data_IF_279398149787
#
_entry.id   IF_279398149787
#
_cell.length_a   1.000
_cell.length_b   1.000
_cell.length_c   1.000
_cell.angle_alpha   90.00
_cell.angle_beta   90.00
_cell.angle_gamma   90.00
#
_symmetry.space_group_name_H-M   'P 1'
#
loop_
_entity.id
_entity.type
_entity.pdbx_description
1 polymer ?
#
# COMPACT_ATOMS: atom_id res chain seq x y z
N UNK A 1 9.00 -12.91 21.26
CA UNK A 1 9.88 -13.02 20.63
C UNK A 1 9.16 -14.10 19.24
N UNK A 2 8.34 -15.20 19.32
CA UNK A 2 8.24 -16.45 18.35
C UNK A 2 7.39 -15.56 17.56
N UNK A 3 6.10 -14.21 17.76
CA UNK A 3 5.93 -13.62 16.35
C UNK A 3 6.68 -12.89 15.75
N UNK A 4 7.70 -12.35 16.10
CA UNK A 4 8.42 -11.24 15.05
C UNK A 4 9.39 -12.14 14.69
N UNK A 5 9.97 -13.46 15.18
CA UNK A 5 10.97 -14.17 14.16
C UNK A 5 9.48 -15.14 12.99
N UNK A 6 8.51 -15.49 13.24
CA UNK A 6 7.89 -15.26 11.96
C UNK A 6 7.32 -14.11 11.26
N UNK A 7 7.66 -13.29 11.22
CA UNK A 7 7.45 -12.05 10.81
C UNK A 7 8.56 -11.69 9.69
N UNK A 8 9.44 -11.70 10.85
CA UNK A 8 10.84 -11.91 9.77
C UNK A 8 11.19 -12.99 8.72
N UNK A 9 10.59 -14.35 8.87
CA UNK A 9 10.92 -15.61 8.28
C UNK A 9 9.68 -15.15 7.12
N UNK A 10 8.15 -14.79 7.14
CA UNK A 10 7.33 -14.52 6.08
C UNK A 10 8.27 -13.08 5.15
N UNK A 11 8.60 -12.04 5.72
CA UNK A 11 8.98 -10.78 5.05
C UNK A 11 10.46 -11.91 4.10
N UNK A 12 11.30 -12.59 4.26
CA UNK A 12 12.63 -13.08 3.81
C UNK A 12 11.71 -14.27 2.41
N UNK A 13 10.33 -14.58 3.17
CA UNK A 13 9.84 -15.65 1.79
C UNK A 13 9.01 -15.20 0.83
N UNK A 14 8.67 -14.17 1.45
CA UNK A 14 7.74 -13.61 0.57
C UNK A 14 8.63 -12.72 -0.44
N UNK A 15 9.81 -11.69 -0.20
CA UNK A 15 10.62 -10.84 -0.57
C UNK A 15 11.13 -12.30 -1.56
N UNK A 16 11.78 -13.58 -1.61
CA UNK A 16 12.20 -14.22 -2.69
C UNK A 16 11.12 -14.86 -3.58
N UNK A 17 9.97 -15.20 -2.75
CA UNK A 17 8.90 -15.50 -4.21
C UNK A 17 9.04 -14.36 -4.96
N UNK A 18 8.40 -12.86 -4.24
CA UNK A 18 7.85 -11.79 -5.17
C UNK A 18 9.13 -11.49 -6.16
N UNK A 19 10.52 -11.56 -5.43
CA UNK A 19 11.82 -10.86 -6.68
C UNK A 19 12.23 -11.55 -6.94
N UNK A 20 12.34 -13.22 -6.72
CA UNK A 20 13.46 -13.91 -7.35
C UNK A 20 13.13 -14.98 -8.25
N UNK A 21 11.80 -16.05 -7.73
CA UNK A 21 11.35 -16.61 -8.45
C UNK A 21 10.04 -15.89 -9.16
N UNK A 22 9.01 -15.43 -8.91
CA UNK A 22 8.21 -15.06 -9.60
C UNK A 22 8.22 -14.02 -10.66
N UNK A 23 7.42 -13.87 -11.60
CA UNK A 23 8.11 -12.73 -13.12
C UNK A 23 7.58 -11.20 -12.33
N UNK A 24 8.24 -10.32 -13.00
CA UNK A 24 7.23 -9.32 -12.30
C UNK A 24 6.35 -8.56 -13.00
N UNK A 25 5.45 -9.22 -13.41
CA UNK A 25 3.84 -8.73 -13.63
C UNK A 25 3.03 -9.78 -12.82
N UNK A 26 3.54 -10.51 -11.75
CA UNK A 26 2.87 -10.49 -10.34
C UNK A 26 2.48 -9.35 -9.22
N UNK A 27 3.92 -8.21 -9.80
CA UNK A 27 3.84 -7.04 -8.97
C UNK A 27 3.17 -6.08 -9.81
N UNK A 28 2.58 -6.27 -11.02
CA UNK A 28 1.78 -5.21 -12.03
C UNK A 28 0.30 -4.96 -11.57
N UNK A 29 0.10 -4.18 -12.57
CA UNK A 29 -1.66 -3.89 -12.73
C UNK A 29 -2.44 -4.91 -12.79
N UNK A 30 -2.02 -6.00 -13.47
CA UNK A 30 -2.81 -7.08 -13.55
C UNK A 30 -3.25 -8.13 -12.41
N UNK A 31 -2.73 -7.63 -11.73
CA UNK A 31 -2.35 -8.44 -9.97
C UNK A 31 -3.01 -7.99 -9.07
N UNK A 32 -4.53 -7.57 -9.38
CA UNK A 32 -5.48 -6.79 -8.58
C UNK A 32 -5.89 -7.66 -7.30
N UNK A 33 -5.47 -9.50 -8.27
CA UNK A 33 -5.87 -10.44 -7.30
C UNK A 33 -5.13 -10.47 -5.97
N UNK A 34 -4.01 -10.14 -5.88
CA UNK A 34 -3.57 -9.44 -4.13
C UNK A 34 -4.39 -8.78 -3.40
N UNK A 35 -5.81 -8.09 -3.65
CA UNK A 35 -6.32 -6.89 -2.87
C UNK A 35 -7.24 -8.10 -2.63
N UNK A 36 -7.91 -9.07 -2.96
CA UNK A 36 -8.69 -9.90 -2.83
C UNK A 36 -8.09 -11.00 -1.92
N UNK A 37 -6.83 -11.85 -2.37
CA UNK A 37 -6.55 -12.37 -1.12
C UNK A 37 -5.55 -12.03 0.26
N UNK A 38 -5.45 -10.36 -0.06
CA UNK A 38 -5.09 -9.83 0.89
C UNK A 38 -6.00 -9.19 2.12
N UNK A 39 -7.08 -9.06 1.57
CA UNK A 39 -8.56 -9.31 2.20
C UNK A 39 -9.38 -10.30 3.00
N UNK A 40 -9.23 -11.56 2.45
CA UNK A 40 -9.56 -13.06 3.07
C UNK A 40 -8.82 -13.43 3.90
N UNK A 41 -7.14 -13.26 3.87
CA UNK A 41 -6.47 -13.50 4.79
C UNK A 41 -6.28 -12.89 6.25
N UNK A 42 -6.63 -11.73 6.26
CA UNK A 42 -6.63 -10.91 7.26
C UNK A 42 -6.51 -11.50 8.65
N UNK A 43 -8.13 -11.96 8.88
CA UNK A 43 -8.72 -12.91 9.66
C UNK A 43 -7.77 -14.17 10.09
N UNK A 44 -7.46 -14.90 9.23
CA UNK A 44 -6.27 -15.91 9.26
C UNK A 44 -4.81 -15.38 10.05
N UNK A 45 -4.18 -14.17 9.30
CA UNK A 45 -3.17 -13.55 9.85
C UNK A 45 -3.10 -13.09 11.30
N UNK A 46 -4.65 -12.50 11.67
CA UNK A 46 -4.62 -11.84 12.80
C UNK A 46 -4.80 -12.52 14.16
N UNK A 47 -5.32 -14.13 13.56
CA UNK A 47 -5.33 -15.02 14.32
C UNK A 47 -3.77 -15.89 15.01
N UNK A 48 -3.76 -15.91 13.31
CA UNK A 48 -1.71 -16.97 13.69
C UNK A 48 -0.47 -15.80 14.00
N UNK A 49 -1.15 -14.34 14.00
CA UNK A 49 0.33 -13.84 14.10
C UNK A 49 0.25 -12.82 15.46
N UNK A 50 -1.31 -12.81 15.79
CA UNK A 50 -1.69 -12.28 17.37
C UNK A 50 -1.16 -10.77 17.29
N UNK A 51 -1.07 -10.46 18.80
CA UNK A 51 0.03 -8.96 18.84
C UNK A 51 0.79 -8.62 18.28
N UNK A 52 1.43 -9.25 17.76
CA UNK A 52 3.00 -9.07 16.41
C UNK A 52 2.45 -8.11 15.57
N UNK A 53 1.52 -8.08 14.71
CA UNK A 53 1.13 -7.58 13.51
C UNK A 53 -0.28 -6.68 13.74
N UNK A 54 -0.36 -5.63 13.29
CA UNK A 54 -1.51 -4.93 13.03
C UNK A 54 -1.72 -5.40 11.59
N UNK A 55 -3.20 -6.21 11.16
CA UNK A 55 -3.40 -7.33 10.01
C UNK A 55 -4.47 -5.94 9.37
N UNK A 56 -4.84 -4.93 9.83
CA UNK A 56 -6.16 -4.16 9.24
C UNK A 56 -5.93 -2.43 9.86
N UNK A 57 -5.98 -1.62 9.67
CA UNK A 57 -6.32 -0.22 10.54
C UNK A 57 -6.79 0.50 9.64
N UNK A 58 -7.77 1.28 10.45
CA UNK A 58 -7.99 2.62 9.77
C UNK A 58 -6.94 3.44 8.98
N UNK A 59 -7.50 4.12 7.98
CA UNK A 59 -6.94 4.92 7.06
C UNK A 59 -6.90 6.69 7.82
N UNK A 60 -5.67 7.54 8.40
CA UNK A 60 -5.76 8.97 8.75
C UNK A 60 -6.02 9.73 7.90
N UNK A 61 -6.89 11.13 7.59
CA UNK A 61 -6.94 12.60 7.54
C UNK A 61 -5.35 12.82 6.81
N UNK A 62 -4.80 12.72 7.43
CA UNK A 62 -3.15 13.15 7.22
C UNK A 62 -2.34 12.35 5.93
N UNK A 63 -2.89 11.16 6.19
CA UNK A 63 -2.38 10.36 5.08
C UNK A 63 -3.25 10.93 3.60
N UNK A 64 -3.98 11.62 3.50
CA UNK A 64 -4.39 11.99 2.54
C UNK A 64 -3.69 13.02 1.15
N UNK A 65 -2.88 12.49 0.28
CA UNK A 65 -2.44 12.81 -1.03
C UNK A 65 -2.77 14.00 -1.97
N UNK A 66 -4.06 13.44 -1.92
CA UNK A 66 -5.11 14.26 -3.72
C UNK A 66 -6.44 13.08 -4.09
N UNK A 67 -6.25 13.51 -4.97
CA UNK A 67 -7.01 12.89 -6.20
C UNK A 67 -6.51 12.33 -7.52
N UNK A 68 -6.41 11.52 -7.74
CA UNK A 68 -5.92 10.86 -9.05
C UNK A 68 -7.58 11.32 -10.22
N UNK A 69 -7.33 11.99 -11.01
CA UNK A 69 -8.13 11.89 -11.73
C UNK A 69 -8.49 11.22 -13.29
N UNK A 70 -8.41 10.12 -12.82
CA UNK A 70 -8.74 9.02 -13.59
C UNK A 70 -9.09 7.49 -12.90
N UNK A 71 -10.10 6.87 -13.72
CA UNK A 71 -10.48 5.62 -13.04
C UNK A 71 -9.32 4.52 -12.67
N UNK A 72 -9.46 3.63 -11.46
CA UNK A 72 -8.87 3.07 -10.78
C UNK A 72 -7.44 2.39 -11.65
N UNK A 73 -7.76 1.66 -13.19
CA UNK A 73 -7.06 0.81 -14.13
C UNK A 73 -6.15 1.71 -14.60
N UNK A 74 -6.42 2.60 -14.97
CA UNK A 74 -5.18 3.72 -15.03
C UNK A 74 -4.14 4.22 -14.50
N UNK A 75 -4.70 5.21 -13.21
CA UNK A 75 -4.30 4.87 -11.92
C UNK A 75 -2.99 4.14 -11.69
N UNK A 76 -3.50 2.99 -11.60
CA UNK A 76 -2.21 1.86 -11.46
C UNK A 76 -1.39 1.40 -12.50
N UNK A 77 -1.53 1.70 -13.84
CA UNK A 77 -0.95 1.70 -14.88
C UNK A 77 -0.02 3.16 -14.96
N UNK A 78 -0.24 4.12 -14.53
CA UNK A 78 0.96 4.91 -13.90
C UNK A 78 1.28 4.40 -12.95
N UNK A 79 0.68 4.62 -11.87
CA UNK A 79 1.67 3.91 -10.67
C UNK A 79 3.03 2.70 -11.43
N UNK A 80 2.89 1.70 -11.65
CA UNK A 80 3.37 0.97 -12.49
C UNK A 80 4.69 1.39 -13.35
N UNK A 81 4.41 2.16 -14.04
CA UNK A 81 5.26 3.33 -14.93
C UNK A 81 5.79 4.35 -13.88
N UNK A 82 5.47 4.83 -13.33
CA UNK A 82 6.42 5.45 -12.36
C UNK A 82 7.35 4.53 -11.13
N UNK A 83 7.48 3.13 -11.16
CA UNK A 83 7.93 2.11 -10.73
C UNK A 83 7.51 2.17 -8.97
N UNK A 84 6.26 2.37 -9.15
CA UNK A 84 5.42 1.40 -8.15
C UNK A 84 5.02 0.04 -8.09
N UNK A 85 5.12 -0.82 -7.48
CA UNK A 85 4.50 -2.15 -7.13
C UNK A 85 3.38 -2.49 -6.11
N UNK A 86 2.55 -3.67 -6.76
CA UNK A 86 1.45 -4.04 -5.85
C UNK A 86 2.64 -4.71 -4.60
N UNK A 87 2.07 -4.08 -3.69
CA UNK A 87 2.39 -4.62 -1.76
C UNK A 87 1.35 -5.97 -1.67
N UNK A 88 1.72 -6.66 -1.66
CA UNK A 88 0.95 -7.98 -1.41
C UNK A 88 1.20 -8.76 -0.06
N UNK A 89 1.79 -7.91 0.73
CA UNK A 89 2.28 -8.61 2.18
C UNK A 89 1.17 -7.17 3.06
N UNK A 90 1.22 -6.40 2.70
CA UNK A 90 0.83 -5.41 3.86
C UNK A 90 -0.19 -5.48 4.44
N UNK A 91 -0.35 -4.55 5.40
CA UNK A 91 -1.71 -4.81 6.55
C UNK A 91 -2.49 -4.06 5.16
N UNK A 92 -4.04 -4.19 5.42
CA UNK A 92 -4.78 -3.57 4.41
C UNK A 92 -5.64 -2.89 5.12
N UNK A 93 -5.33 -1.44 4.71
CA UNK A 93 -6.10 -0.08 4.95
C UNK A 93 -7.70 0.11 5.05
N UNK A 94 -8.31 0.50 5.82
CA UNK A 94 -9.63 1.14 5.73
C UNK A 94 -10.23 2.05 5.84
N UNK A 95 -11.26 2.73 5.19
CA UNK A 95 -11.67 4.11 5.10
C UNK A 95 -13.17 4.34 5.70
N UNK A 96 -13.65 4.24 6.49
CA UNK A 96 -15.26 4.08 7.40
C UNK A 96 -15.49 2.50 7.39
N UNK A 97 -14.55 2.00 7.48
CA UNK A 97 -14.55 0.07 7.44
C UNK A 97 -14.71 -0.51 5.58
N UNK A 98 -14.52 0.36 5.10
CA UNK A 98 -14.46 -0.08 3.34
C UNK A 98 -13.05 -0.22 3.39
N UNK A 99 -12.42 -1.17 2.52
CA UNK A 99 -10.98 -1.69 1.95
C UNK A 99 -10.34 -0.81 0.79
N UNK A 100 -9.32 -0.21 1.14
CA UNK A 100 -8.68 -0.06 -0.01
C UNK A 100 -8.60 -0.40 -1.08
N UNK A 101 -8.72 -0.29 -2.66
CA UNK A 101 -9.18 -0.88 -3.91
C UNK A 101 -7.82 -1.31 -4.60
N UNK A 102 -6.29 -0.25 -3.49
CA UNK A 102 -5.13 -0.81 -4.32
C UNK A 102 -3.82 -0.38 -3.09
N UNK A 103 -3.19 -0.94 -2.98
CA UNK A 103 -1.75 -1.02 -2.44
C UNK A 103 -0.72 -1.12 -3.37
N UNK A 104 0.07 0.40 -2.77
CA UNK A 104 1.86 0.05 -4.19
C UNK A 104 2.54 0.89 -3.41
N UNK A 105 3.53 0.09 -4.10
CA UNK A 105 4.97 0.81 -2.75
C UNK A 105 5.89 1.36 -4.00
N UNK A 106 6.36 2.43 -3.79
CA UNK A 106 7.90 2.77 -4.70
C UNK A 106 8.98 2.57 -3.49
N UNK A 107 10.05 2.01 -3.82
CA UNK A 107 11.62 1.90 -2.90
C UNK A 107 12.69 1.71 -4.20
N UNK A 108 14.06 2.35 -3.60
CA UNK A 108 14.48 2.31 -4.22
C UNK A 108 15.62 0.86 -4.75
N UNK A 109 15.21 -0.26 -4.19
CA UNK A 109 15.36 -1.57 -4.31
C UNK A 109 14.71 -2.26 -3.32
N UNK A 110 14.25 -3.69 -3.93
CA UNK A 110 13.40 -4.24 -3.54
C UNK A 110 13.98 -4.99 -1.74
N UNK A 111 15.23 -5.18 -1.02
CA UNK A 111 15.48 -4.90 0.34
C UNK A 111 15.36 -3.35 1.01
N UNK A 112 14.86 -2.32 0.31
CA UNK A 112 14.89 -0.67 0.84
C UNK A 112 14.58 -1.25 2.20
N UNK A 113 15.29 0.09 3.33
CA UNK A 113 14.58 0.22 4.61
C UNK A 113 12.92 0.69 4.97
N UNK A 114 13.07 1.62 3.82
CA UNK A 114 11.83 2.27 3.79
C UNK A 114 11.31 2.46 2.46
N UNK A 115 10.07 2.78 2.59
CA UNK A 115 9.00 2.58 1.04
C UNK A 115 8.05 3.84 1.52
N UNK A 116 7.81 4.14 -0.04
CA UNK A 116 6.72 5.18 -0.15
C UNK A 116 5.33 4.35 -0.18
N UNK A 117 4.37 4.12 0.47
CA UNK A 117 3.30 3.21 0.55
C UNK A 117 2.27 4.17 0.28
N UNK A 118 1.50 3.95 -0.94
CA UNK A 118 0.19 4.75 -1.21
C UNK A 118 -0.97 3.62 -1.49
N UNK A 119 -2.00 4.01 -1.09
CA UNK A 119 -3.15 3.25 -1.08
C UNK A 119 -4.29 4.21 -1.79
N UNK A 120 -5.05 3.39 -2.00
CA UNK A 120 -6.23 4.12 -3.39
C UNK A 120 -7.52 2.96 -2.98
N UNK A 121 -8.51 4.48 -2.69
CA UNK A 121 -9.54 4.38 -2.53
C UNK A 121 -10.91 4.77 -3.37
N UNK A 122 -11.75 4.31 -3.96
CA UNK A 122 -12.89 4.94 -4.49
C UNK A 122 -13.53 6.27 -4.21
N UNK A 123 -13.38 7.04 -4.63
CA UNK A 123 -14.28 8.28 -3.84
C UNK A 123 -15.46 8.17 -3.23
N UNK A 124 -15.37 9.03 -2.21
CA UNK A 124 -16.59 9.03 -1.46
C UNK A 124 -17.52 9.99 -2.06
N UNK A 125 -17.60 10.36 -2.69
CA UNK A 125 -18.44 12.06 -3.32
C UNK A 125 -18.69 11.37 -4.54
N UNK A 126 -18.53 10.18 -5.31
CA UNK A 126 -19.21 9.70 -6.07
C UNK A 126 -18.47 10.28 -7.85
N UNK A 127 -17.81 11.31 -7.57
CA UNK A 127 -17.67 11.60 -8.83
C UNK A 127 -15.91 10.50 -9.13
N UNK A 128 -15.69 11.45 -10.52
CA UNK A 128 -14.87 10.43 -11.07
C UNK A 128 -13.51 10.92 -10.76
N UNK A 129 -12.40 9.51 -10.54
CA UNK A 129 -11.14 9.89 -10.06
C UNK A 129 -11.07 8.10 -8.53
N UNK A 130 -9.87 8.63 -8.14
CA UNK A 130 -9.58 7.58 -7.31
C UNK A 130 -8.70 8.86 -6.10
N UNK A 131 -9.70 8.63 -4.88
CA UNK A 131 -8.57 8.98 -3.46
C UNK A 131 -7.32 8.47 -3.43
N UNK A 132 -6.24 9.13 -3.46
CA UNK A 132 -5.12 8.86 -2.73
C UNK A 132 -4.39 9.13 -1.69
N UNK A 133 -4.23 8.03 -0.58
CA UNK A 133 -3.14 7.79 0.44
C UNK A 133 -1.63 7.84 0.46
N UNK A 134 -1.34 8.72 0.98
CA UNK A 134 0.17 7.81 1.15
C UNK A 134 1.29 8.32 2.84
N UNK A 135 1.66 7.33 3.06
CA UNK A 135 2.72 7.51 3.73
C UNK A 135 4.31 7.01 3.75
N UNK A 136 4.97 7.67 4.37
CA UNK A 136 6.26 7.09 4.59
C UNK A 136 7.12 5.87 5.77
N UNK A 137 6.52 4.51 5.61
CA UNK A 137 7.18 3.65 6.16
C UNK A 137 8.63 2.64 6.53
N UNK A 138 8.68 1.51 6.88
CA UNK A 138 9.58 0.86 6.68
C UNK A 138 8.84 -0.43 6.02
N UNK A 139 9.93 -1.22 5.31
CA UNK A 139 9.33 -1.98 4.45
C UNK A 139 8.99 -3.21 4.55
N UNK A 140 7.67 -3.77 4.70
CA UNK A 140 7.36 -5.05 5.40
C UNK A 140 8.63 -6.24 3.77
N UNK A 141 8.93 -6.31 3.53
CA UNK A 141 9.79 -6.87 2.56
C UNK A 141 11.11 -7.24 3.78
N UNK A 142 12.04 -5.92 4.21
CA UNK A 142 13.26 -6.35 4.49
C UNK A 142 13.15 -6.55 5.81
N UNK A 143 13.40 -8.22 6.52
CA UNK A 143 13.33 -8.56 7.51
C UNK A 143 14.19 -8.38 8.66
N UNK A 144 15.02 -6.96 8.37
CA UNK A 144 15.64 -5.98 9.33
C UNK A 144 14.70 -5.37 9.86
N UNK A 145 13.60 -4.57 9.54
CA UNK A 145 12.68 -3.85 9.61
C UNK A 145 11.28 -4.01 9.44
N UNK A 146 10.68 -5.54 8.82
CA UNK A 146 9.42 -5.98 8.84
C UNK A 146 8.45 -5.64 9.85
N UNK A 147 9.24 -6.06 11.24
CA UNK A 147 8.38 -5.96 12.44
C UNK A 147 7.98 -4.42 12.92
N UNK A 148 8.62 -3.87 12.40
CA UNK A 148 8.39 -2.37 12.86
C UNK A 148 7.54 -1.57 11.98
N UNK A 149 7.44 -2.14 10.47
CA UNK A 149 6.30 -1.94 9.70
C UNK A 149 5.40 -2.67 10.26
N UNK A 150 4.92 -3.43 10.67
CA UNK A 150 3.32 -4.10 11.48
C UNK A 150 3.04 -3.64 12.25
N UNK A 151 3.96 -3.21 13.12
CA UNK A 151 4.42 -2.28 14.48
C UNK A 151 3.43 -0.63 14.47
N UNK A 152 3.52 -0.31 12.84
CA UNK A 152 3.01 1.31 12.39
C UNK A 152 3.96 1.97 12.89
N UNK A 153 5.29 1.31 13.14
CA UNK A 153 6.65 2.54 14.43
C UNK A 153 7.11 3.72 13.03
N UNK A 154 6.78 4.77 13.72
CA UNK A 154 7.49 5.49 12.93
C UNK A 154 7.08 5.65 11.29
N UNK A 155 5.82 5.98 10.83
CA UNK A 155 4.96 5.78 9.74
C UNK A 155 4.65 7.45 9.64
N UNK A 156 5.27 7.73 8.42
CA UNK A 156 5.42 9.22 8.03
C UNK A 156 4.38 9.57 7.12
N UNK A 157 3.36 10.19 7.42
CA UNK A 157 2.32 10.29 6.80
C UNK A 157 2.33 12.13 6.32
N UNK A 158 2.93 13.31 6.98
CA UNK A 158 3.54 14.26 5.57
C UNK A 158 4.44 13.69 4.93
N UNK A 159 5.55 12.89 4.81
CA UNK A 159 6.62 12.57 4.09
C UNK A 159 5.91 11.80 2.84
N UNK A 160 4.90 10.74 3.07
CA UNK A 160 4.75 10.20 1.83
C UNK A 160 3.33 11.05 1.28
N UNK A 161 2.75 11.93 1.64
CA UNK A 161 1.80 12.74 0.78
C UNK A 161 2.63 13.43 0.11
N UNK A 162 3.63 14.39 0.54
CA UNK A 162 4.51 14.87 0.17
C UNK A 162 5.12 14.37 -1.55
N UNK A 163 5.59 13.24 -1.04
CA UNK A 163 6.33 12.63 -2.52
C UNK A 163 5.31 11.65 -3.31
N UNK A 164 4.16 11.55 -2.94
CA UNK A 164 2.91 11.16 -3.70
C UNK A 164 2.73 12.41 -4.31
N UNK A 165 2.50 13.64 -4.24
CA UNK A 165 2.22 14.85 -5.04
C UNK A 165 3.04 15.40 -5.66
N UNK A 166 4.37 15.13 -5.58
CA UNK A 166 5.75 15.12 -6.61
C UNK A 166 5.91 13.97 -7.51
N UNK A 167 5.24 12.96 -6.85
CA UNK A 167 5.35 11.84 -8.55
C UNK A 167 4.22 11.58 -8.53
N UNK A 168 3.29 11.82 -8.75
CA UNK A 168 1.89 11.60 -9.06
C UNK A 168 0.86 13.14 -10.00
N UNK A 169 0.14 12.69 -10.51
CA UNK A 169 -0.71 13.96 -11.20
C UNK A 169 -1.85 13.88 -10.28
N UNK A 170 -1.39 14.34 -9.10
CA UNK A 170 -2.57 14.51 -7.99
C UNK A 170 -3.13 15.94 -8.13
N UNK A 171 -4.51 16.36 -8.12
CA UNK A 171 -5.06 17.35 -7.66
C UNK A 171 -5.95 17.27 -6.38
N UNK A 172 -6.54 18.95 -6.27
CA UNK A 172 -7.16 18.61 -4.69
C UNK A 172 -8.65 18.14 -4.77
N UNK A 173 -9.42 18.16 -3.79
CA UNK A 173 -10.74 17.40 -3.90
C UNK A 173 -11.42 18.52 -4.51
N UNK A 174 -11.08 19.65 -4.66
CA UNK A 174 -12.02 21.28 -5.48
C UNK A 174 -12.03 21.46 -6.49
N UNK A 175 -10.50 20.72 -7.00
CA UNK A 175 -10.11 21.30 -8.52
C UNK A 175 -10.63 20.50 -9.58
N UNK A 176 -11.83 19.96 -9.82
CA UNK A 176 -11.73 18.78 -10.92
C UNK A 176 -13.22 19.05 -11.07
N UNK A 177 -13.90 20.71 -11.27
CA UNK A 177 -14.67 20.88 -11.92
C UNK A 177 -14.84 20.96 -13.70
N UNK A 178 -15.14 19.86 -13.97
CA UNK A 178 -15.46 19.99 -15.34
C UNK A 178 -16.58 18.79 -15.68
N UNK A 179 -17.62 19.22 -16.05
CA UNK A 179 -18.90 18.18 -16.55
C UNK A 179 -18.24 18.22 -17.76
N UNK A 180 -18.18 17.33 -18.78
CA UNK A 180 -18.61 16.94 -19.94
C UNK A 180 -19.42 15.89 -20.00
#
# INVERSE_FOLDING_TARGET
MLGEAMVRLGAALSHVLLYQICPRRVLGPQADYWDVLRYRSIGVTSRLLGWAVHTDRPIRDEEFAGVFPAPPEEVERVLWKRGFHRNPVAAVKTRKGTPEIGSWVRRADSRARRQLHVMLFRRSDGRRGVDVYAHEEFSCLNPAVAVRHYRGIDQRAAVGVRRARELLPLVQPGDGGGVD
#
